data_IF_410449285607
#
_entry.id   IF_410449285607
#
_cell.length_a   1.000
_cell.length_b   1.000
_cell.length_c   1.000
_cell.angle_alpha   90.00
_cell.angle_beta   90.00
_cell.angle_gamma   90.00
#
_symmetry.space_group_name_H-M   'P 1'
#
loop_
_entity.id
_entity.type
_entity.pdbx_description
1 polymer ?
#
# COMPACT_ATOMS: atom_id res chain seq x y z
N UNK A 1 22.90 -8.98 7.79
CA UNK A 1 23.77 -8.11 8.78
C UNK A 1 22.68 -7.52 9.46
N UNK A 2 22.69 -7.37 10.53
CA UNK A 2 21.81 -6.70 11.52
C UNK A 2 21.45 -5.34 11.21
N UNK A 3 20.13 -4.83 10.86
CA UNK A 3 20.07 -3.62 10.46
C UNK A 3 20.16 -2.76 11.63
N UNK A 4 20.37 -1.52 11.33
CA UNK A 4 20.82 -0.50 12.72
C UNK A 4 19.63 -0.22 13.72
N UNK A 5 18.22 -0.17 12.44
CA UNK A 5 17.06 0.06 13.15
C UNK A 5 16.19 -0.97 14.08
N UNK A 6 17.10 -2.26 13.96
CA UNK A 6 16.75 -3.49 14.95
C UNK A 6 17.16 -2.84 16.55
N UNK A 7 18.68 -2.22 16.71
CA UNK A 7 19.22 -2.02 18.21
C UNK A 7 18.89 -0.45 18.40
N UNK A 8 18.24 0.66 17.55
CA UNK A 8 18.41 1.56 18.04
C UNK A 8 16.87 2.12 17.14
N UNK A 9 15.66 2.11 17.44
CA UNK A 9 14.21 2.14 17.19
C UNK A 9 14.06 3.09 17.10
N UNK A 10 13.57 3.90 16.11
CA UNK A 10 12.94 5.27 16.09
C UNK A 10 11.77 4.89 16.87
N UNK A 11 11.16 5.35 17.96
CA UNK A 11 10.34 5.92 19.14
C UNK A 11 10.49 6.96 20.22
N UNK A 12 11.21 7.71 20.22
CA UNK A 12 11.01 8.75 21.23
C UNK A 12 10.64 9.85 21.21
N UNK A 13 10.15 10.66 21.70
CA UNK A 13 9.70 12.05 21.26
C UNK A 13 11.03 12.82 20.21
N UNK A 14 12.17 12.75 20.35
CA UNK A 14 13.36 13.42 19.81
C UNK A 14 12.86 12.54 18.37
N UNK A 15 13.04 11.67 18.00
CA UNK A 15 12.94 11.20 16.44
C UNK A 15 11.65 11.97 15.68
N UNK A 16 10.50 12.46 16.10
CA UNK A 16 9.60 13.34 15.74
C UNK A 16 9.98 13.89 14.21
N UNK A 17 9.47 13.04 13.10
CA UNK A 17 9.70 13.44 11.72
C UNK A 17 10.93 12.82 11.12
N UNK A 18 11.56 12.24 11.70
CA UNK A 18 12.85 11.58 11.05
C UNK A 18 13.08 10.32 10.33
N UNK A 19 13.37 10.08 9.00
CA UNK A 19 13.10 9.59 8.20
C UNK A 19 12.86 8.15 8.63
N UNK A 20 12.11 6.96 7.98
CA UNK A 20 12.36 5.60 8.62
C UNK A 20 12.66 4.57 7.54
N UNK A 21 13.26 3.67 6.50
CA UNK A 21 14.99 4.65 7.98
C UNK A 21 15.64 5.93 7.28
N UNK A 22 16.98 6.24 8.02
CA UNK A 22 17.47 7.31 7.63
C UNK A 22 18.37 7.05 6.25
N UNK A 23 17.24 7.68 5.40
CA UNK A 23 17.35 8.05 3.91
C UNK A 23 16.82 9.19 3.80
N UNK A 24 16.98 9.85 2.55
CA UNK A 24 16.50 11.32 1.82
C UNK A 24 15.17 10.58 1.39
N UNK A 25 15.20 9.49 0.80
CA UNK A 25 13.64 8.86 -0.38
C UNK A 25 13.10 7.92 0.68
N UNK A 26 13.25 7.58 2.24
CA UNK A 26 12.47 7.22 2.64
C UNK A 26 11.07 7.31 2.65
N UNK A 27 10.41 6.48 2.86
CA UNK A 27 8.63 5.95 2.82
C UNK A 27 7.96 5.78 3.81
N UNK A 28 8.66 6.12 5.00
CA UNK A 28 8.11 6.06 5.91
C UNK A 28 8.68 7.19 7.37
N UNK A 29 7.85 7.73 8.30
CA UNK A 29 8.20 8.53 8.70
C UNK A 29 8.01 8.22 10.44
N UNK A 30 8.87 8.64 11.37
CA UNK A 30 8.93 8.46 12.57
C UNK A 30 7.69 9.70 13.74
N UNK A 31 6.53 8.89 14.04
CA UNK A 31 5.43 9.58 14.35
C UNK A 31 5.69 8.94 16.33
N UNK A 32 6.39 9.47 17.37
CA UNK A 32 6.70 8.84 18.31
C UNK A 32 5.53 8.43 19.42
N UNK A 33 4.54 9.64 19.43
CA UNK A 33 3.32 9.57 20.62
C UNK A 33 1.88 9.81 19.47
N UNK A 34 1.05 9.49 20.77
CA UNK A 34 -0.28 9.19 20.19
C UNK A 34 -0.66 10.76 19.82
N UNK A 35 -0.11 12.12 20.56
CA UNK A 35 -0.62 13.26 20.02
C UNK A 35 0.23 13.81 18.71
N UNK A 36 1.41 13.34 18.57
CA UNK A 36 1.94 13.19 17.20
C UNK A 36 1.24 12.71 16.30
N UNK A 37 0.95 11.38 16.57
CA UNK A 37 -0.08 10.82 15.10
C UNK A 37 -1.36 12.12 15.12
N UNK A 38 -1.94 12.25 16.14
CA UNK A 38 -3.39 13.13 15.90
C UNK A 38 -2.66 14.51 15.10
N UNK A 39 -1.76 14.95 15.65
CA UNK A 39 -1.41 16.63 14.87
C UNK A 39 -0.62 16.08 13.24
N UNK A 40 -0.07 15.15 13.28
CA UNK A 40 0.09 14.73 11.80
C UNK A 40 -1.23 14.89 10.70
N UNK A 41 -2.28 14.21 11.06
CA UNK A 41 -3.55 14.24 10.69
C UNK A 41 -4.32 15.45 10.41
N UNK A 42 -4.15 16.66 11.66
CA UNK A 42 -4.58 17.55 11.67
C UNK A 42 -3.91 19.01 11.32
N UNK A 43 -2.40 18.16 11.04
CA UNK A 43 -1.53 19.49 10.03
C UNK A 43 -0.97 20.52 10.87
N UNK A 44 -0.86 19.99 12.38
CA UNK A 44 -0.42 20.66 13.21
C UNK A 44 0.92 20.94 13.28
N UNK A 45 1.35 22.61 12.71
CA UNK A 45 3.03 23.01 12.29
C UNK A 45 4.10 22.40 13.45
N UNK A 46 3.68 21.94 15.07
CA UNK A 46 4.34 21.38 15.73
C UNK A 46 5.18 19.92 15.18
N UNK A 47 4.14 19.35 14.31
CA UNK A 47 4.48 17.93 13.74
C UNK A 47 5.38 18.44 11.80
N UNK A 48 4.30 18.49 11.50
CA UNK A 48 4.55 18.94 9.69
C UNK A 48 5.71 20.24 9.61
N UNK A 49 6.44 20.85 10.46
CA UNK A 49 7.23 21.44 10.03
C UNK A 49 8.83 20.72 10.46
N UNK A 50 8.54 19.75 11.05
CA UNK A 50 9.80 19.07 11.44
C UNK A 50 10.13 17.69 10.89
N UNK A 51 9.05 17.48 9.69
CA UNK A 51 9.14 16.41 9.30
C UNK A 51 10.02 16.56 7.67
N UNK A 52 10.67 15.72 8.03
CA UNK A 52 11.66 15.84 6.82
C UNK A 52 11.81 14.45 5.93
N UNK A 53 10.56 13.73 5.80
CA UNK A 53 10.19 12.93 5.00
C UNK A 53 8.31 12.49 4.99
N UNK A 54 7.72 11.66 4.58
CA UNK A 54 6.52 11.28 4.96
C UNK A 54 5.94 9.60 3.81
N UNK A 55 5.41 9.08 4.07
CA UNK A 55 5.18 8.41 2.44
C UNK A 55 4.63 9.18 1.63
N UNK A 56 5.15 8.91 0.28
CA UNK A 56 4.95 10.28 -0.63
C UNK A 56 3.41 10.54 -1.41
N UNK A 57 2.95 9.95 -1.13
CA UNK A 57 1.54 10.08 -2.00
C UNK A 57 0.76 11.18 -1.02
N UNK A 58 0.84 10.66 0.31
CA UNK A 58 -0.05 11.10 1.41
C UNK A 58 1.13 13.07 1.98
N UNK A 59 2.27 12.83 1.89
CA UNK A 59 3.11 14.11 2.23
C UNK A 59 4.01 14.27 0.83
N UNK A 60 3.33 15.39 0.38
CA UNK A 60 4.55 16.37 -0.38
C UNK A 60 6.25 16.08 -0.40
N UNK A 61 6.90 15.50 -0.83
CA UNK A 61 8.27 15.38 -0.15
C UNK A 61 9.25 16.58 -0.90
N UNK A 62 9.64 16.90 0.10
CA UNK A 62 10.43 18.61 0.08
C UNK A 62 11.56 18.80 -1.40
N UNK A 63 11.82 16.95 -1.89
CA UNK A 63 12.37 17.37 -3.39
C UNK A 63 11.01 17.84 -4.64
N UNK A 64 9.89 16.88 -3.99
CA UNK A 64 9.07 17.56 -5.05
C UNK A 64 8.27 18.92 -4.76
N UNK A 65 8.32 19.48 -3.64
CA UNK A 65 8.12 21.17 -3.33
C UNK A 65 8.91 21.65 -4.56
N UNK A 66 10.67 21.60 -4.36
CA UNK A 66 11.43 22.39 -4.63
C UNK A 66 11.10 22.22 -6.48
N UNK A 67 10.83 21.06 -7.06
CA UNK A 67 10.42 20.27 -8.33
C UNK A 67 9.30 21.92 -8.52
N UNK A 68 8.00 21.92 -8.00
CA UNK A 68 7.24 22.60 -8.25
C UNK A 68 7.17 24.04 -8.04
N UNK A 69 8.46 24.12 -7.54
CA UNK A 69 9.02 25.91 -7.05
C UNK A 69 9.54 26.19 -8.28
N UNK A 70 10.69 25.47 -9.04
CA UNK A 70 11.19 25.57 -9.94
C UNK A 70 10.55 25.26 -11.50
N UNK A 71 9.46 24.92 -11.32
CA UNK A 71 8.66 24.93 -12.61
C UNK A 71 7.52 26.16 -12.39
N UNK A 72 7.58 26.99 -12.06
CA UNK A 72 7.22 28.22 -11.53
C UNK A 72 5.41 28.38 -12.07
N UNK A 73 4.45 27.98 -11.94
CA UNK A 73 3.34 28.39 -11.94
C UNK A 73 3.01 29.57 -11.89
N UNK A 74 1.82 30.36 -13.07
CA UNK A 74 1.77 31.67 -12.89
C UNK A 74 1.21 31.68 -11.58
N UNK A 75 0.80 33.07 -11.20
CA UNK A 75 -0.45 33.65 -10.33
C UNK A 75 -1.44 32.94 -10.21
N UNK A 76 -2.11 32.45 -9.20
CA UNK A 76 -3.65 31.70 -8.93
C UNK A 76 -3.65 30.11 -9.65
N UNK A 77 -2.04 29.83 -10.03
CA UNK A 77 -2.15 28.00 -10.42
C UNK A 77 -1.13 27.35 -9.63
N UNK A 78 -0.90 26.61 -9.36
CA UNK A 78 -0.24 25.45 -9.14
C UNK A 78 0.29 24.29 -9.52
N UNK A 79 0.96 23.54 -9.85
CA UNK A 79 1.33 22.58 -10.73
C UNK A 79 1.60 21.25 -9.88
N UNK A 80 1.72 20.49 -10.12
CA UNK A 80 2.19 18.90 -10.05
C UNK A 80 2.78 18.20 -10.64
N UNK A 81 4.02 17.08 -10.70
CA UNK A 81 5.15 16.40 -11.50
C UNK A 81 4.23 15.10 -11.33
N UNK A 82 4.34 14.24 -12.56
CA UNK A 82 3.76 13.01 -12.56
C UNK A 82 5.29 12.23 -13.32
N UNK A 83 4.65 10.88 -12.97
CA UNK A 83 5.88 10.05 -13.45
C UNK A 83 5.64 9.63 -15.00
N UNK A 84 4.55 10.36 -15.59
CA UNK A 84 4.41 10.29 -17.28
C UNK A 84 3.43 11.45 -17.79
N UNK A 85 3.31 11.45 -18.99
CA UNK A 85 2.42 12.62 -19.88
C UNK A 85 0.85 12.18 -19.20
N UNK A 86 0.52 10.71 -19.85
CA UNK A 86 -0.92 10.36 -19.72
C UNK A 86 -1.27 10.53 -18.20
N UNK A 87 -0.70 10.98 -16.93
CA UNK A 87 -0.80 11.09 -15.22
C UNK A 87 -1.31 13.03 -15.20
N UNK A 88 -0.33 13.41 -16.21
CA UNK A 88 -0.27 14.56 -15.94
C UNK A 88 -1.63 14.83 -16.93
N UNK A 89 -2.14 14.33 -18.09
CA UNK A 89 -3.29 14.78 -18.63
C UNK A 89 -4.20 14.88 -18.38
N UNK A 90 -4.43 13.45 -17.49
CA UNK A 90 -5.59 12.92 -16.67
C UNK A 90 -5.87 13.91 -15.60
N UNK A 91 -4.84 14.59 -15.13
CA UNK A 91 -5.21 15.50 -14.14
C UNK A 91 -5.49 17.19 -14.35
N UNK A 92 -4.76 17.29 -15.46
CA UNK A 92 -5.08 18.40 -15.98
C UNK A 92 -6.51 18.90 -16.64
N UNK A 93 -6.92 17.78 -17.56
CA UNK A 93 -8.40 17.39 -17.52
C UNK A 93 -9.09 17.42 -16.51
N UNK A 94 -9.03 16.69 -15.24
CA UNK A 94 -10.07 16.67 -14.16
C UNK A 94 -10.09 18.21 -13.62
N UNK A 95 -8.91 18.78 -13.96
CA UNK A 95 -8.79 20.21 -12.48
C UNK A 95 -8.76 21.34 -14.14
N UNK A 96 -9.66 21.09 -15.11
CA UNK A 96 -9.72 21.97 -16.18
C UNK A 96 -8.31 22.94 -16.06
N UNK A 97 -6.96 22.59 -16.08
CA UNK A 97 -5.99 22.89 -16.30
C UNK A 97 -4.74 22.50 -17.69
N UNK A 98 -4.15 22.85 -17.49
CA UNK A 98 -3.14 22.03 -18.84
C UNK A 98 -2.05 20.98 -18.42
N UNK A 99 -1.72 20.04 -19.55
CA UNK A 99 -0.31 19.36 -19.06
C UNK A 99 0.46 19.67 -19.92
N UNK A 100 1.69 19.93 -19.51
CA UNK A 100 3.43 20.08 -20.43
C UNK A 100 4.52 19.23 -19.72
N UNK A 101 5.17 19.08 -21.06
CA UNK A 101 6.43 18.39 -20.60
C UNK A 101 7.71 19.68 -20.17
N UNK A 102 8.26 19.65 -18.85
CA UNK A 102 8.74 20.69 -19.03
C UNK A 102 10.18 19.93 -18.35
N UNK A 103 11.45 19.92 -19.36
CA UNK A 103 12.72 19.30 -19.22
C UNK A 103 12.72 17.92 -19.19
N UNK A 104 11.52 17.33 -19.69
CA UNK A 104 11.68 15.52 -19.32
C UNK A 104 10.99 15.67 -18.29
N UNK A 105 10.17 16.41 -17.25
CA UNK A 105 9.44 16.20 -16.13
C UNK A 105 7.90 16.72 -16.84
N UNK A 106 6.54 15.23 -16.86
CA UNK A 106 5.60 15.49 -16.91
C UNK A 106 4.83 16.19 -15.85
N UNK A 107 4.15 17.79 -15.90
CA UNK A 107 3.61 18.41 -14.77
C UNK A 107 2.11 18.85 -15.41
N UNK A 108 1.31 18.95 -14.65
CA UNK A 108 -0.17 19.46 -14.60
C UNK A 108 -0.28 21.01 -14.10
N UNK A 109 -0.36 21.68 -14.76
CA UNK A 109 -0.74 22.86 -14.50
C UNK A 109 -2.39 23.57 -14.25
N UNK A 110 -2.72 24.04 -12.81
CA UNK A 110 -3.96 23.80 -12.67
C UNK A 110 -4.45 25.11 -11.58
N UNK A 111 -5.67 25.97 -11.49
CA UNK A 111 -6.01 26.48 -10.66
C UNK A 111 -5.90 26.62 -9.62
N UNK A 112 -5.31 26.97 -8.61
CA UNK A 112 -5.46 27.03 -6.66
C UNK A 112 -6.94 26.72 -6.59
N UNK A 113 -8.14 26.97 -6.98
CA UNK A 113 -9.11 26.11 -6.67
C UNK A 113 -9.69 25.03 -7.06
N UNK A 114 -8.86 24.21 -7.64
CA UNK A 114 -8.88 22.90 -7.76
C UNK A 114 -7.33 22.38 -6.96
N UNK A 115 -7.06 22.76 -6.26
CA UNK A 115 -5.96 22.22 -5.34
C UNK A 115 -6.61 20.73 -5.04
N UNK A 116 -7.77 20.65 -4.04
CA UNK A 116 -8.21 19.21 -3.06
C UNK A 116 -8.63 17.96 -4.36
N UNK A 117 -8.62 18.86 -5.73
CA UNK A 117 -8.92 17.63 -6.75
C UNK A 117 -7.85 17.26 -7.74
N UNK A 118 -7.26 17.81 -7.41
CA UNK A 118 -5.75 17.46 -8.48
C UNK A 118 -4.74 16.84 -7.06
N UNK A 119 -4.73 16.98 -5.60
CA UNK A 119 -4.14 16.42 -4.59
C UNK A 119 -4.72 14.95 -4.81
N UNK A 120 -5.89 14.59 -5.23
CA UNK A 120 -6.52 14.14 -4.81
C UNK A 120 -6.21 12.96 -5.90
N UNK A 121 -6.31 13.30 -6.89
CA UNK A 121 -5.88 12.42 -8.18
C UNK A 121 -4.27 11.78 -8.35
N UNK A 122 -3.12 13.00 -7.69
CA UNK A 122 -2.09 12.50 -7.94
C UNK A 122 -2.20 11.51 -6.20
N UNK A 123 -2.75 11.72 -5.23
CA UNK A 123 -2.69 10.77 -4.21
C UNK A 123 -2.81 9.12 -4.64
N UNK A 124 -4.21 9.14 -4.91
CA UNK A 124 -4.95 8.11 -5.24
C UNK A 124 -4.48 6.96 -6.63
N UNK A 125 -4.47 7.62 -7.86
CA UNK A 125 -3.64 7.26 -9.15
C UNK A 125 -1.94 6.96 -8.47
N UNK A 126 -1.64 7.57 -7.40
CA UNK A 126 -0.02 6.82 -7.60
C UNK A 126 0.99 6.96 -8.15
N UNK A 127 0.62 7.83 -9.66
CA UNK A 127 1.21 7.66 -10.79
C UNK A 127 2.29 9.46 -11.10
N UNK A 128 2.92 9.01 -9.57
CA UNK A 128 3.46 10.61 -9.05
C UNK A 128 5.54 10.58 -9.64
N UNK A 129 6.01 11.64 -9.67
CA UNK A 129 7.24 11.79 -9.91
C UNK A 129 7.68 11.42 -8.44
N UNK A 130 8.86 10.32 -8.87
CA UNK A 130 9.76 9.73 -7.95
C UNK A 130 10.55 10.79 -6.86
N UNK A 131 11.11 10.75 -5.87
CA UNK A 131 12.10 11.23 -4.99
C UNK A 131 13.32 11.21 -5.98
N UNK A 132 13.67 10.08 -6.06
CA UNK A 132 15.22 10.34 -6.83
C UNK A 132 14.83 10.48 -8.16
N UNK A 133 14.22 10.72 -9.13
CA UNK A 133 13.73 11.32 -10.35
C UNK A 133 13.59 12.81 -10.16
N UNK A 134 13.42 13.40 -8.66
CA UNK A 134 13.30 14.83 -8.40
C UNK A 134 14.59 15.32 -7.96
N UNK A 135 15.48 14.78 -7.05
CA UNK A 135 16.85 14.82 -7.32
C UNK A 135 17.59 15.02 -8.16
N UNK A 136 17.25 14.12 -9.46
CA UNK A 136 18.47 14.15 -10.61
C UNK A 136 17.58 15.27 -11.39
N UNK A 137 16.69 15.45 -11.35
CA UNK A 137 16.38 17.02 -12.08
C UNK A 137 16.57 17.85 -11.70
N UNK A 138 16.45 18.23 -10.47
CA UNK A 138 16.88 19.55 -9.78
C UNK A 138 18.33 19.60 -9.71
N UNK A 139 19.09 18.59 -9.84
CA UNK A 139 20.42 18.80 -9.76
C UNK A 139 21.32 19.10 -11.59
N UNK A 140 20.66 18.38 -12.18
CA UNK A 140 21.49 18.34 -13.38
C UNK A 140 19.78 18.58 -14.93
N UNK A 141 18.43 18.47 -14.56
CA UNK A 141 17.66 19.14 -15.80
C UNK A 141 17.59 18.10 -16.84
N UNK A 142 18.08 16.65 -16.12
CA UNK A 142 18.38 15.35 -17.15
C UNK A 142 17.91 14.22 -16.12
N UNK A 143 16.85 13.43 -16.38
CA UNK A 143 16.13 12.05 -15.90
C UNK A 143 17.47 11.20 -16.69
N UNK A 144 17.60 9.93 -15.29
CA UNK A 144 18.43 9.06 -16.05
C UNK A 144 17.54 8.52 -17.31
N UNK A 145 18.28 7.68 -17.96
CA UNK A 145 18.00 6.93 -19.27
C UNK A 145 17.03 5.56 -18.60
N UNK A 146 16.27 5.08 -19.31
CA UNK A 146 15.20 3.71 -18.83
C UNK A 146 16.74 2.76 -18.88
N UNK A 147 16.67 1.55 -18.21
CA UNK A 147 16.63 0.37 -17.90
C UNK A 147 16.17 -0.68 -18.31
N UNK A 148 15.89 -1.44 -19.54
CA UNK A 148 15.00 -2.07 -20.04
C UNK A 148 16.05 -3.75 -19.40
N UNK A 149 16.79 -3.53 -19.46
CA UNK A 149 17.65 -4.81 -19.01
C UNK A 149 16.99 -5.46 -17.19
N UNK A 150 17.50 -3.84 -16.61
CA UNK A 150 16.84 -4.35 -14.89
C UNK A 150 15.84 -4.76 -14.77
N UNK A 151 14.78 -3.83 -15.74
CA UNK A 151 13.52 -4.32 -15.93
C UNK A 151 12.82 -5.73 -15.91
N UNK A 152 13.76 -6.19 -17.41
CA UNK A 152 13.38 -7.50 -17.33
C UNK A 152 14.00 -8.33 -16.19
N UNK A 153 14.79 -8.37 -15.52
CA UNK A 153 15.91 -8.69 -14.11
C UNK A 153 14.25 -8.68 -13.29
N UNK A 154 14.27 -7.79 -13.07
CA UNK A 154 13.15 -7.82 -11.94
C UNK A 154 11.64 -8.28 -12.25
N UNK A 155 11.08 -8.17 -13.88
CA UNK A 155 10.41 -9.05 -14.07
C UNK A 155 10.61 -10.75 -13.89
N UNK A 156 11.24 -11.30 -14.23
CA UNK A 156 11.70 -12.78 -14.76
C UNK A 156 11.64 -13.08 -12.59
N UNK A 157 12.20 -12.14 -11.50
CA UNK A 157 12.27 -12.55 -10.43
C UNK A 157 11.01 -12.39 -9.85
N UNK A 158 10.07 -11.50 -10.52
CA UNK A 158 8.68 -11.75 -9.94
C UNK A 158 7.80 -12.67 -10.57
N UNK A 159 8.02 -13.39 -11.78
CA UNK A 159 7.59 -14.73 -11.98
C UNK A 159 7.92 -15.73 -11.68
N UNK A 160 9.42 -15.62 -10.96
CA UNK A 160 9.95 -16.80 -10.52
C UNK A 160 8.74 -17.18 -9.16
N UNK A 161 8.95 -15.89 -8.45
CA UNK A 161 8.29 -16.01 -6.94
C UNK A 161 6.62 -16.20 -7.13
N UNK A 162 5.68 -15.53 -8.26
CA UNK A 162 4.11 -15.54 -8.32
C UNK A 162 4.21 -16.91 -9.29
N UNK A 163 5.29 -17.37 -9.90
CA UNK A 163 4.42 -18.17 -10.79
C UNK A 163 4.04 -18.04 -12.08
N UNK A 164 3.35 -16.63 -12.98
CA UNK A 164 3.78 -15.64 -13.19
C UNK A 164 4.40 -15.58 -14.72
N UNK A 165 4.00 -15.52 -15.99
CA UNK A 165 4.79 -14.94 -17.16
C UNK A 165 5.38 -13.67 -17.30
N UNK A 166 6.96 -13.45 -17.33
CA UNK A 166 7.44 -12.06 -17.32
C UNK A 166 7.37 -11.63 -17.98
N UNK A 167 6.44 -12.08 -19.12
CA UNK A 167 6.09 -11.00 -20.09
C UNK A 167 4.33 -10.54 -19.79
N UNK A 168 3.93 -10.85 -18.83
CA UNK A 168 2.54 -10.57 -18.14
C UNK A 168 2.71 -9.62 -16.57
N UNK A 169 3.80 -9.30 -16.75
CA UNK A 169 3.79 -8.58 -15.66
C UNK A 169 4.54 -7.33 -16.21
N UNK A 170 3.61 -6.18 -15.57
CA UNK A 170 4.47 -4.41 -15.92
C UNK A 170 4.61 -4.38 -13.98
N UNK A 171 5.31 -3.28 -14.59
CA UNK A 171 5.97 -2.39 -13.41
C UNK A 171 5.39 -0.93 -13.63
N UNK A 172 5.35 -0.71 -12.51
CA UNK A 172 4.18 0.75 -12.09
C UNK A 172 5.16 2.08 -10.95
N UNK A 173 5.09 3.03 -11.04
CA UNK A 173 5.90 3.91 -10.12
C UNK A 173 5.11 3.53 -8.36
N UNK A 174 4.25 2.95 -8.62
CA UNK A 174 3.54 2.49 -6.80
C UNK A 174 2.77 1.33 -7.14
N UNK A 175 2.64 0.91 -5.98
CA UNK A 175 1.52 -0.12 -5.49
C UNK A 175 0.15 0.98 -5.85
N UNK A 176 -0.37 1.80 -5.83
CA UNK A 176 -1.25 2.26 -6.66
C UNK A 176 -1.82 2.66 -8.04
N UNK A 177 -0.78 2.70 -8.53
CA UNK A 177 -0.31 3.14 -9.87
C UNK A 177 -0.45 1.60 -10.43
N UNK A 178 -0.61 0.29 -10.01
CA UNK A 178 -1.22 -0.92 -10.32
C UNK A 178 -2.27 -1.32 -9.87
N UNK A 179 -3.00 -0.65 -9.26
CA UNK A 179 -4.18 -0.88 -8.41
C UNK A 179 -5.15 0.30 -9.68
N UNK A 180 -4.72 1.40 -10.23
CA UNK A 180 -5.08 2.27 -10.59
C UNK A 180 -5.32 1.76 -12.07
N UNK A 181 -3.80 1.04 -12.77
CA UNK A 181 -4.02 0.68 -13.75
C UNK A 181 -5.20 -0.40 -14.03
N UNK A 182 -5.40 -1.57 -12.74
CA UNK A 182 -5.86 -2.41 -12.74
C UNK A 182 -7.77 -1.80 -13.07
N UNK A 183 -7.82 -0.63 -12.40
CA UNK A 183 -8.78 -0.27 -12.31
C UNK A 183 -9.44 0.83 -13.76
N UNK A 184 -8.39 1.03 -14.33
CA UNK A 184 -8.23 1.46 -15.63
C UNK A 184 -9.04 0.39 -16.90
N UNK A 185 -8.23 -0.45 -16.77
CA UNK A 185 -8.38 -2.00 -17.62
C UNK A 185 -9.67 -1.87 -17.18
N UNK A 186 -10.86 -2.33 -16.24
CA UNK A 186 -11.66 -2.55 -16.01
C UNK A 186 -13.19 -2.08 -16.35
N UNK A 187 -12.61 -0.17 -16.22
CA UNK A 187 -13.71 0.86 -16.65
C UNK A 187 -13.33 0.53 -18.57
N UNK A 188 -12.04 0.39 -18.64
CA UNK A 188 -12.59 0.20 -20.55
C UNK A 188 -12.91 -0.65 -20.79
N UNK A 189 -12.81 -1.94 -20.67
CA UNK A 189 -13.95 -2.97 -20.59
C UNK A 189 -15.30 -2.59 -20.86
N UNK A 190 -16.06 -2.13 -19.74
CA UNK A 190 -16.91 -1.83 -19.47
C UNK A 190 -17.22 -0.87 -18.88
N UNK A 191 -16.98 0.58 -19.83
CA UNK A 191 -17.52 1.40 -19.56
C UNK A 191 -19.14 2.03 -18.55
N UNK A 192 -18.75 2.93 -17.59
CA UNK A 192 -20.20 3.34 -16.99
C UNK A 192 -20.68 1.92 -16.08
N UNK A 193 -19.95 1.00 -15.92
CA UNK A 193 -20.48 0.00 -14.85
C UNK A 193 -19.60 0.27 -13.91
N UNK A 194 -20.82 0.26 -12.39
CA UNK A 194 -20.20 0.26 -11.05
C UNK A 194 -18.87 -1.03 -11.21
N UNK A 195 -17.79 -0.80 -9.64
CA UNK A 195 -17.05 -1.86 -9.09
C UNK A 195 -17.34 -2.46 -8.07
N UNK A 196 -17.04 -3.80 -8.08
CA UNK A 196 -17.20 -3.91 -6.70
C UNK A 196 -16.25 -4.06 -5.65
N UNK A 197 -16.06 -3.96 -4.23
CA UNK A 197 -14.86 -3.84 -3.20
C UNK A 197 -15.06 -4.98 -2.42
N UNK A 198 -14.57 -5.75 -1.92
CA UNK A 198 -14.82 -7.16 -1.39
C UNK A 198 -13.88 -7.52 -0.36
N UNK A 199 -13.98 -6.65 1.14
CA UNK A 199 -13.41 -7.24 2.13
C UNK A 199 -13.18 -5.36 2.45
N UNK A 200 -12.77 -4.99 3.42
CA UNK A 200 -11.98 -4.22 4.25
C UNK A 200 -10.65 -3.68 3.41
N UNK A 201 -10.39 -2.78 2.47
CA UNK A 201 -9.49 -2.30 1.64
C UNK A 201 -8.52 -1.77 2.24
N UNK A 202 -7.13 -1.25 1.84
CA UNK A 202 -6.45 -0.14 1.62
C UNK A 202 -7.34 1.25 1.69
N UNK A 203 -7.37 1.92 1.64
CA UNK A 203 -7.86 3.06 2.18
C UNK A 203 -8.23 3.87 0.68
N UNK A 204 -7.05 3.83 -0.05
CA UNK A 204 -6.58 4.60 -1.31
C UNK A 204 -7.41 3.61 -2.28
N UNK A 205 -7.38 2.25 -2.35
CA UNK A 205 -8.50 1.83 -3.52
C UNK A 205 -9.51 1.85 -3.07
N UNK A 206 -10.35 1.72 -2.35
CA UNK A 206 -11.62 2.11 -2.04
C UNK A 206 -11.43 3.87 -2.17
N UNK A 207 -11.01 4.76 -2.22
CA UNK A 207 -11.18 5.77 -3.04
C UNK A 207 -11.04 5.99 -4.15
N UNK A 208 -10.13 5.02 -5.05
CA UNK A 208 -10.10 5.09 -6.39
C UNK A 208 -11.75 4.86 -7.08
N UNK A 209 -12.26 3.82 -6.24
CA UNK A 209 -13.41 2.83 -7.11
C UNK A 209 -14.09 4.09 -6.58
N UNK A 210 -14.23 4.77 -5.91
CA UNK A 210 -15.51 5.86 -5.57
C UNK A 210 -15.23 7.21 -5.97
N UNK A 211 -14.06 7.63 -7.01
CA UNK A 211 -13.94 9.34 -6.84
C UNK A 211 -13.79 9.12 -8.33
N UNK A 212 -13.19 7.96 -9.22
CA UNK A 212 -12.24 8.10 -10.78
C UNK A 212 -13.64 7.10 -11.69
N UNK A 213 -14.73 6.48 -11.28
CA UNK A 213 -15.53 5.98 -11.63
C UNK A 213 -16.94 6.03 -11.48
N UNK A 214 -17.57 5.09 -11.99
CA UNK A 214 -19.33 5.24 -12.02
C UNK A 214 -19.69 5.20 -10.58
N UNK A 215 -18.92 4.63 -9.45
CA UNK A 215 -19.14 4.23 -7.98
C UNK A 215 -18.97 2.50 -7.59
N UNK A 216 -18.77 2.59 -6.37
CA UNK A 216 -18.69 0.99 -6.35
C UNK A 216 -19.61 0.72 -4.98
N UNK A 217 -20.11 -0.70 -5.40
CA UNK A 217 -21.00 -1.41 -4.25
C UNK A 217 -19.80 -2.63 -3.24
N UNK A 218 -19.56 -1.76 -2.02
CA UNK A 218 -18.77 -2.01 -1.01
C UNK A 218 -19.34 -3.59 0.22
N UNK A 219 -19.26 -4.33 0.19
CA UNK A 219 -18.55 -5.43 1.27
C UNK A 219 -17.79 -5.74 1.96
N UNK A 220 -18.19 -4.61 3.27
CA UNK A 220 -16.62 -4.62 4.50
C UNK A 220 -16.51 -6.06 4.88
N UNK A 221 -17.17 -6.73 5.36
CA UNK A 221 -16.91 -7.72 5.86
C UNK A 221 -15.97 -9.23 4.88
N UNK A 222 -16.42 -9.38 3.68
CA UNK A 222 -15.73 -9.91 2.74
C UNK A 222 -15.87 -11.48 3.52
N UNK A 223 -16.69 -11.81 3.84
CA UNK A 223 -17.28 -13.14 4.63
C UNK A 223 -18.00 -13.40 3.89
N UNK A 224 -18.63 -14.87 3.99
CA UNK A 224 -19.69 -15.64 3.38
C UNK A 224 -21.20 -15.13 2.97
N UNK A 225 -21.56 -14.33 4.36
CA UNK A 225 -22.82 -13.60 3.61
C UNK A 225 -22.77 -12.60 2.94
N UNK A 226 -21.91 -11.41 2.96
CA UNK A 226 -21.05 -10.99 1.69
C UNK A 226 -21.13 -11.21 0.37
N UNK A 227 -20.46 -12.74 0.92
CA UNK A 227 -20.45 -13.35 -0.71
C UNK A 227 -22.14 -13.85 -1.19
N UNK A 228 -22.53 -14.15 -0.47
CA UNK A 228 -23.85 -14.90 -1.05
C UNK A 228 -24.87 -13.21 -1.46
N UNK A 229 -24.72 -12.10 -0.63
CA UNK A 229 -25.07 -10.54 -1.55
C UNK A 229 -24.78 -10.61 -2.37
N UNK A 230 -23.28 -10.64 -2.89
CA UNK A 230 -22.76 -10.51 -4.01
C UNK A 230 -23.22 -11.27 -5.34
N UNK A 231 -23.84 -12.58 -4.85
CA UNK A 231 -24.17 -13.18 -5.94
C UNK A 231 -25.52 -13.30 -5.99
N UNK A 232 -26.37 -12.37 -5.48
CA UNK A 232 -27.67 -11.98 -5.40
C UNK A 232 -27.56 -10.67 -6.07
N UNK A 233 -26.43 -9.94 -6.06
CA UNK A 233 -26.63 -8.27 -6.94
C UNK A 233 -26.29 -8.86 -8.44
N UNK A 234 -25.44 -9.69 -8.27
CA UNK A 234 -24.83 -10.36 -9.69
C UNK A 234 -26.16 -11.01 -10.49
N UNK A 235 -27.19 -11.71 -10.25
CA UNK A 235 -28.23 -11.96 -10.92
C UNK A 235 -28.96 -10.84 -11.60
N UNK A 236 -28.63 -9.59 -10.67
CA UNK A 236 -29.63 -8.42 -11.67
C UNK A 236 -28.63 -6.93 -12.17
N UNK A 237 -27.31 -7.21 -11.93
CA UNK A 237 -26.57 -5.99 -12.24
C UNK A 237 -25.31 -6.34 -12.73
N UNK A 238 -25.03 -5.98 -13.66
CA UNK A 238 -23.69 -5.89 -14.60
C UNK A 238 -22.21 -5.36 -14.26
N UNK A 239 -21.73 -5.55 -13.32
CA UNK A 239 -20.37 -4.83 -12.83
C UNK A 239 -19.31 -4.84 -13.71
N UNK A 240 -18.58 -4.20 -13.52
CA UNK A 240 -16.87 -3.62 -14.27
C UNK A 240 -16.16 -4.78 -14.18
N UNK A 241 -15.82 -5.16 -12.43
CA UNK A 241 -14.71 -6.44 -11.74
C UNK A 241 -14.84 -6.06 -10.54
N UNK A 242 -14.78 -6.57 -9.80
CA UNK A 242 -14.66 -6.81 -8.20
C UNK A 242 -12.79 -7.13 -7.99
N UNK A 243 -12.68 -5.94 -6.75
CA UNK A 243 -11.29 -5.79 -6.25
C UNK A 243 -11.52 -6.46 -4.62
N UNK A 244 -10.64 -6.98 -4.35
CA UNK A 244 -10.33 -7.63 -3.18
C UNK A 244 -8.72 -7.71 -2.56
N UNK A 245 -8.70 -7.96 -1.04
CA UNK A 245 -7.01 -8.16 -0.83
C UNK A 245 -6.99 -9.62 -0.29
N UNK A 246 -5.26 -9.77 -0.46
CA UNK A 246 -5.28 -10.74 0.59
C UNK A 246 -3.97 -11.03 1.22
N UNK A 247 -4.07 -10.92 2.26
CA UNK A 247 -5.28 -11.17 3.00
C UNK A 247 -5.59 -9.31 3.35
N UNK A 248 -6.68 -9.02 4.03
CA UNK A 248 -7.36 -7.69 3.91
C UNK A 248 -6.32 -6.87 5.03
N UNK A 249 -6.50 -5.52 5.15
CA UNK A 249 -5.99 -4.24 6.21
C UNK A 249 -6.67 -3.39 6.54
N UNK A 250 -6.67 -3.74 8.18
CA UNK A 250 -5.88 -3.97 9.38
C UNK A 250 -6.47 -5.25 9.84
N UNK A 251 -7.91 -5.75 9.60
CA UNK A 251 -7.82 -6.90 10.22
C UNK A 251 -7.39 -8.30 9.85
N UNK A 252 -6.93 -8.51 8.27
CA UNK A 252 -5.68 -9.76 7.94
C UNK A 252 -6.76 -10.76 7.35
N UNK A 253 -8.32 -10.23 7.52
CA UNK A 253 -9.12 -11.93 6.87
C UNK A 253 -9.00 -11.81 5.74
N UNK A 254 -8.90 -12.97 5.46
CA UNK A 254 -8.86 -13.30 3.35
C UNK A 254 -10.31 -13.79 3.23
N UNK A 255 -10.94 -13.31 1.94
CA UNK A 255 -12.19 -13.72 1.56
C UNK A 255 -11.76 -15.15 0.81
N UNK A 256 -12.82 -15.81 1.24
CA UNK A 256 -13.18 -17.10 0.10
C UNK A 256 -12.97 -16.73 -1.46
N UNK A 257 -11.58 -16.75 -1.61
CA UNK A 257 -10.78 -16.44 -3.28
C UNK A 257 -11.38 -17.38 -4.38
N UNK A 258 -11.28 -18.52 -3.94
CA UNK A 258 -12.01 -19.94 -4.96
C UNK A 258 -13.51 -19.46 -5.02
N UNK A 259 -14.16 -18.79 -4.48
CA UNK A 259 -15.74 -19.00 -4.44
C UNK A 259 -16.05 -17.62 -5.13
N UNK A 260 -15.11 -16.24 -4.59
CA UNK A 260 -15.34 -15.32 -5.47
C UNK A 260 -15.12 -15.56 -7.14
N UNK A 261 -13.61 -16.30 -7.01
CA UNK A 261 -13.12 -16.42 -8.60
C UNK A 261 -14.80 -17.22 -9.47
N UNK A 262 -15.19 -18.08 -8.74
CA UNK A 262 -16.20 -19.27 -9.09
C UNK A 262 -17.12 -17.88 -9.51
N UNK A 263 -17.71 -17.03 -9.15
CA UNK A 263 -18.98 -16.33 -8.67
C UNK A 263 -18.64 -15.38 -10.49
N UNK A 264 -17.30 -14.88 -10.49
CA UNK A 264 -16.09 -13.97 -11.63
C UNK A 264 -16.43 -14.87 -12.67
N UNK A 265 -16.21 -16.17 -13.34
CA UNK A 265 -16.29 -16.80 -14.25
C UNK A 265 -17.69 -16.94 -14.80
N UNK A 266 -18.26 -17.23 -13.61
CA UNK A 266 -19.68 -17.36 -14.26
C UNK A 266 -21.12 -16.19 -14.76
N UNK A 267 -20.48 -15.13 -14.24
CA UNK A 267 -21.00 -13.54 -14.35
C UNK A 267 -20.02 -12.96 -15.38
N UNK A 268 -18.99 -13.54 -16.01
CA UNK A 268 -17.67 -13.20 -16.95
C UNK A 268 -17.17 -11.57 -16.15
N UNK A 269 -16.95 -11.71 -15.18
CA UNK A 269 -16.59 -10.62 -14.37
C UNK A 269 -15.11 -10.61 -13.74
N UNK A 270 -14.43 -9.74 -14.04
CA UNK A 270 -12.69 -10.06 -13.67
C UNK A 270 -12.34 -9.71 -12.19
N UNK A 271 -12.09 -10.42 -11.65
CA UNK A 271 -11.16 -10.51 -10.42
C UNK A 271 -9.63 -10.21 -10.50
N UNK A 272 -9.69 -8.66 -9.22
CA UNK A 272 -8.22 -7.77 -9.20
C UNK A 272 -8.18 -8.42 -7.24
N UNK A 273 -7.07 -8.96 -7.50
CA UNK A 273 -6.76 -9.16 -6.01
C UNK A 273 -4.97 -8.09 -5.66
N UNK A 274 -4.93 -7.63 -4.52
CA UNK A 274 -4.39 -7.09 -4.10
C UNK A 274 -3.44 -8.09 -2.69
N UNK A 275 -2.36 -8.38 -3.57
CA UNK A 275 -1.39 -9.55 -2.74
C UNK A 275 -0.55 -8.90 -1.84
N UNK A 276 -0.39 -7.13 -1.38
CA UNK A 276 0.30 -6.98 -0.92
C UNK A 276 1.08 -7.50 0.20
N UNK A 277 0.37 -7.80 1.14
CA UNK A 277 0.57 -8.30 2.66
C UNK A 277 0.95 -9.78 2.35
N UNK A 278 -0.31 -10.69 1.89
CA UNK A 278 0.25 -12.02 1.91
C UNK A 278 1.46 -12.09 0.89
N UNK A 279 2.11 -11.68 -0.17
CA UNK A 279 2.98 -11.39 -1.12
C UNK A 279 3.09 -12.77 -1.74
N UNK A 280 3.37 -13.07 -3.12
CA UNK A 280 3.63 -13.92 -3.78
C UNK A 280 4.58 -15.02 -3.40
N UNK A 281 4.92 -14.22 -2.08
CA UNK A 281 6.03 -16.23 -1.22
C UNK A 281 4.96 -16.80 -0.68
N UNK A 282 4.02 -16.41 0.09
CA UNK A 282 3.44 -16.87 1.18
C UNK A 282 1.80 -17.64 0.27
N UNK A 283 1.60 -17.08 -0.56
CA UNK A 283 -0.28 -17.02 -1.39
C UNK A 283 0.32 -17.25 -2.95
N UNK A 284 -0.94 -18.19 -3.08
CA UNK A 284 -0.92 -18.77 -4.58
C UNK A 284 -2.28 -17.98 -4.93
N UNK A 285 -2.55 -16.72 -5.24
CA UNK A 285 -3.66 -16.51 -5.75
C UNK A 285 -4.20 -16.17 -7.38
N UNK A 286 -2.77 -16.99 -7.96
CA UNK A 286 -2.95 -16.32 -9.73
C UNK A 286 -4.54 -17.46 -10.11
N UNK A 287 -4.50 -18.52 -9.77
CA UNK A 287 -5.42 -19.36 -10.46
C UNK A 287 -6.79 -19.13 -9.83
N UNK A 288 -6.71 -18.39 -8.84
CA UNK A 288 -8.10 -17.12 -8.65
C UNK A 288 -8.67 -16.13 -8.99
N UNK A 289 -7.65 -15.19 -10.04
CA UNK A 289 -7.92 -14.10 -9.98
C UNK A 289 -7.52 -13.65 -11.69
N UNK A 290 -7.82 -12.58 -12.03
CA UNK A 290 -7.44 -12.29 -13.44
C UNK A 290 -6.48 -11.13 -13.90
N UNK A 291 -6.20 -10.66 -12.63
CA UNK A 291 -5.31 -9.40 -12.23
C UNK A 291 -4.73 -9.49 -11.11
N UNK A 292 -3.19 -9.64 -10.57
CA UNK A 292 -2.79 -9.07 -9.28
C UNK A 292 -2.12 -8.00 -9.08
N UNK A 293 -2.36 -7.12 -8.22
CA UNK A 293 -1.35 -5.77 -7.83
C UNK A 293 -0.55 -6.33 -6.95
N UNK A 294 0.69 -5.01 -6.95
CA UNK A 294 1.25 -5.54 -5.32
C UNK A 294 2.24 -4.54 -5.64
N UNK A 295 2.34 -4.14 -4.39
CA UNK A 295 3.26 -2.75 -3.76
C UNK A 295 4.45 -3.56 -3.59
N UNK A 296 5.59 -3.54 -4.66
CA UNK A 296 7.05 -3.17 -4.28
C UNK A 296 7.77 -3.10 -3.38
N UNK A 297 7.31 -1.59 -2.64
CA UNK A 297 7.58 -0.78 -1.91
C UNK A 297 7.74 -1.39 -0.12
N UNK A 298 7.03 -2.54 -0.59
CA UNK A 298 6.60 -3.47 0.87
C UNK A 298 7.66 -3.92 1.02
N UNK A 299 6.93 -5.40 0.98
CA UNK A 299 7.94 -6.89 1.67
C UNK A 299 8.89 -6.96 0.52
N UNK A 300 8.69 -6.66 -0.95
CA UNK A 300 9.42 -7.16 -2.39
C UNK A 300 11.00 -6.53 -1.64
N UNK A 301 10.74 -5.19 -1.06
CA UNK A 301 12.33 -4.16 -1.09
C UNK A 301 12.25 -4.45 0.14
N UNK A 302 12.01 -4.25 1.28
CA UNK A 302 11.94 -4.54 2.54
C UNK A 302 12.93 -3.71 3.04
N UNK A 303 13.23 -2.03 3.05
CA UNK A 303 14.00 -1.46 3.16
C UNK A 303 13.64 -0.10 3.64
N UNK A 304 11.91 -0.18 2.24
CA UNK A 304 11.39 1.32 2.95
C UNK A 304 12.05 2.72 1.98
N UNK A 305 12.86 2.45 1.49
CA UNK A 305 13.40 3.60 0.74
C UNK A 305 13.22 3.81 -0.76
N UNK A 306 12.19 3.02 -1.20
CA UNK A 306 11.84 2.85 -2.55
C UNK A 306 9.89 3.04 -2.43
N UNK A 307 10.10 3.57 -3.77
CA UNK A 307 8.04 3.51 -4.20
C UNK A 307 8.18 2.88 -5.31
N UNK A 308 7.43 1.31 -5.70
CA UNK A 308 7.02 0.95 -6.45
C UNK A 308 5.73 -0.18 -6.60
N UNK A 309 5.78 -0.55 -7.89
CA UNK A 309 4.33 -1.68 -8.12
C UNK A 309 4.16 -2.32 -9.36
N UNK A 310 4.00 -3.86 -9.36
CA UNK A 310 3.80 -4.32 -10.19
C UNK A 310 1.97 -4.86 -10.47
N UNK A 311 1.74 -4.95 -11.96
CA UNK A 311 0.40 -5.76 -11.85
C UNK A 311 0.67 -6.75 -12.97
N UNK A 312 -0.21 -8.32 -12.56
CA UNK A 312 0.17 -9.53 -13.37
C UNK A 312 -1.07 -9.64 -13.57
N UNK A 313 -0.93 -9.61 -14.75
CA UNK A 313 -2.27 -10.60 -15.83
C UNK A 313 -2.18 -11.64 -15.83
N UNK A 314 -3.44 -12.54 -15.22
CA UNK A 314 -3.29 -14.23 -15.33
C UNK A 314 -4.66 -14.11 -16.08
N UNK A 315 -5.50 -13.08 -16.63
CA UNK A 315 -6.89 -13.44 -16.90
C UNK A 315 -7.42 -14.21 -17.85
N UNK A 316 -8.06 -14.55 -17.23
CA UNK A 316 -8.93 -15.97 -18.37
C UNK A 316 -10.61 -15.17 -19.30
N UNK A 317 -9.66 -13.86 -19.49
CA UNK A 317 -10.75 -13.09 -20.26
C UNK A 317 -9.92 -12.75 -21.24
N UNK A 318 -10.07 -13.41 -22.67
CA UNK A 318 -9.08 -13.37 -23.47
C UNK A 318 -8.75 -11.56 -24.20
N UNK A 319 -9.68 -10.56 -23.86
CA UNK A 319 -10.22 -9.57 -24.44
C UNK A 319 -9.81 -8.35 -23.35
N UNK A 320 -9.20 -9.14 -21.65
CA UNK A 320 -8.61 -7.84 -21.00
C UNK A 320 -7.50 -7.02 -21.00
N UNK A 321 -6.27 -8.27 -21.39
CA UNK A 321 -4.96 -7.44 -22.19
C UNK A 321 -5.05 -6.81 -22.72
N UNK A 322 -5.98 -6.36 -23.97
CA UNK A 322 -6.20 -5.18 -24.73
C UNK A 322 -5.92 -3.90 -24.00
N UNK A 323 -6.92 -3.81 -23.19
CA UNK A 323 -7.55 -3.00 -22.14
C UNK A 323 -6.32 -2.28 -21.30
N UNK A 324 -4.92 -3.24 -21.22
CA UNK A 324 -3.86 -2.90 -20.19
C UNK A 324 -3.53 -1.50 -20.34
N UNK A 325 -3.44 -0.36 -19.76
CA UNK A 325 -2.96 0.67 -20.34
C UNK A 325 -1.21 0.36 -20.23
N UNK A 326 -1.08 1.47 -21.63
CA UNK A 326 0.46 1.90 -21.94
C UNK A 326 0.78 2.63 -20.49
N UNK A 327 2.15 1.87 -19.68
CA UNK A 327 2.38 3.02 -18.50
C UNK A 327 3.84 2.86 -18.70
N UNK A 328 4.31 4.14 -18.32
CA UNK A 328 5.70 4.47 -17.88
C UNK A 328 6.10 3.44 -16.53
N UNK A 329 7.31 2.67 -16.83
CA UNK A 329 7.57 1.78 -15.42
C UNK A 329 8.02 3.00 -14.35
N UNK A 330 8.60 2.07 -13.66
CA UNK A 330 9.81 2.45 -12.19
C UNK A 330 10.99 3.19 -12.77
N UNK A 331 11.20 4.62 -12.63
CA UNK A 331 12.49 5.56 -12.66
C UNK A 331 13.60 4.48 -12.41
N UNK A 332 14.36 4.22 -13.42
CA UNK A 332 15.60 4.28 -13.30
C UNK A 332 16.46 3.85 -12.05
N UNK A 333 16.94 4.77 -11.39
CA UNK A 333 17.57 4.70 -10.42
C UNK A 333 16.39 4.42 -9.17
N UNK A 334 15.21 3.97 -9.51
CA UNK A 334 13.96 3.47 -8.21
C UNK A 334 14.57 1.69 -8.73
N UNK A 335 14.53 1.34 -9.63
CA UNK A 335 14.55 0.44 -10.47
C UNK A 335 15.80 -0.62 -9.92
N UNK A 336 17.13 0.65 -9.13
CA UNK A 336 17.99 -0.09 -9.10
C UNK A 336 18.24 -0.49 -7.80
N UNK A 337 17.76 0.73 -7.17
CA UNK A 337 17.31 0.25 -5.84
C UNK A 337 16.95 -0.85 -5.15
N UNK A 338 15.84 -1.04 -5.80
CA UNK A 338 14.33 -2.16 -5.67
C UNK A 338 15.08 -3.89 -6.00
N UNK A 339 15.92 -3.30 -7.38
CA UNK A 339 16.39 -4.76 -7.65
C UNK A 339 17.70 -5.42 -6.36
N UNK A 340 18.13 -4.57 -5.95
CA UNK A 340 19.31 -4.82 -4.52
C UNK A 340 18.31 -5.19 -3.50
N UNK A 341 17.53 -4.60 -3.28
CA UNK A 341 16.61 -4.39 -2.06
C UNK A 341 16.19 -5.79 -1.84
N UNK A 342 15.65 -6.59 -3.00
CA UNK A 342 14.55 -7.39 -3.22
C UNK A 342 15.22 -8.73 -4.05
N UNK A 343 17.10 -8.53 -3.16
CA UNK A 343 17.55 -10.20 -3.85
C UNK A 343 17.21 -11.25 -2.73
N UNK A 344 17.20 -10.91 -1.46
CA UNK A 344 16.66 -11.60 0.08
C UNK A 344 15.50 -11.56 0.14
N UNK A 345 14.86 -11.31 -0.72
CA UNK A 345 13.00 -11.28 -0.26
C UNK A 345 12.72 -12.57 0.22
N UNK A 346 13.05 -13.91 -0.27
CA UNK A 346 12.72 -15.17 0.11
C UNK A 346 12.90 -15.58 1.08
N UNK A 347 14.21 -15.16 1.70
CA UNK A 347 14.85 -15.23 2.79
C UNK A 347 14.76 -14.70 4.23
N UNK A 348 14.09 -12.90 3.83
CA UNK A 348 13.65 -12.12 4.56
C UNK A 348 12.32 -12.76 5.22
N UNK A 349 11.09 -13.12 4.26
CA UNK A 349 9.78 -13.16 4.51
C UNK A 349 10.13 -14.69 5.50
N UNK A 350 11.16 -15.41 5.14
CA UNK A 350 10.79 -16.58 5.92
C UNK A 350 11.07 -16.60 7.63
N UNK A 351 11.99 -15.35 8.28
CA UNK A 351 12.70 -14.85 9.33
C UNK A 351 11.07 -14.20 9.76
N UNK A 352 10.52 -12.85 8.56
CA UNK A 352 9.73 -12.08 9.40
C UNK A 352 8.13 -12.74 9.67
N UNK A 353 8.43 -13.99 8.65
CA UNK A 353 6.38 -15.05 9.49
C UNK A 353 7.06 -15.43 10.20
N UNK A 354 7.73 -16.18 10.95
CA UNK A 354 8.78 -16.74 11.88
C UNK A 354 8.16 -16.16 13.26
N UNK A 355 8.83 -14.96 12.85
CA UNK A 355 8.99 -13.71 14.28
C UNK A 355 6.90 -13.31 14.61
N UNK A 356 6.70 -12.90 13.12
CA UNK A 356 5.20 -12.63 13.26
C UNK A 356 4.10 -13.98 14.07
N UNK A 357 4.27 -14.99 13.51
CA UNK A 357 3.80 -15.99 14.28
C UNK A 357 3.95 -16.36 15.65
N UNK A 358 4.97 -16.24 16.16
CA UNK A 358 5.66 -16.22 17.76
C UNK A 358 5.13 -15.30 18.14
N UNK A 359 5.07 -13.57 18.28
CA UNK A 359 4.69 -13.03 18.18
C UNK A 359 2.77 -12.12 18.26
N UNK A 360 2.16 -12.94 17.07
CA UNK A 360 0.73 -12.87 17.41
C UNK A 360 0.45 -14.22 18.73
N UNK A 361 0.80 -15.59 18.68
CA UNK A 361 0.69 -16.11 19.84
C UNK A 361 0.74 -15.36 21.29
N UNK A 362 2.18 -14.82 21.08
CA UNK A 362 2.54 -14.56 22.36
C UNK A 362 1.38 -13.23 22.90
N UNK A 363 0.83 -12.27 21.91
CA UNK A 363 -0.15 -11.30 22.41
C UNK A 363 -1.46 -11.72 22.49
N UNK A 364 -2.00 -13.26 21.80
CA UNK A 364 -2.84 -13.94 21.95
C UNK A 364 -3.30 -14.87 23.35
N UNK A 365 -2.40 -14.56 24.42
CA UNK A 365 -2.12 -15.20 25.28
C UNK A 365 -2.01 -13.84 26.59
N UNK A 366 -1.65 -13.13 26.11
CA UNK A 366 -1.34 -11.69 26.96
C UNK A 366 -2.38 -10.91 27.66
N UNK A 367 -2.73 -11.03 29.51
CA UNK A 367 -3.62 -10.77 29.80
C UNK A 367 -4.09 -9.29 29.42
N UNK A 368 -3.56 -8.12 29.00
CA UNK A 368 -3.69 -7.19 28.60
C UNK A 368 -4.26 -6.68 27.10
N UNK A 369 -4.09 -7.81 26.21
CA UNK A 369 -4.80 -8.06 24.86
C UNK A 369 -6.11 -8.64 25.19
N UNK A 370 -7.01 -7.86 24.48
CA UNK A 370 -8.33 -8.26 24.14
C UNK A 370 -8.81 -8.78 22.91
N UNK A 371 -7.72 -8.54 21.68
CA UNK A 371 -7.97 -9.21 20.60
C UNK A 371 -6.42 -9.07 19.85
N UNK A 372 -6.06 -10.53 18.60
CA UNK A 372 -5.10 -9.89 17.91
C UNK A 372 -5.89 -10.47 16.65
N UNK A 373 -5.27 -9.74 15.80
CA UNK A 373 -5.89 -10.62 13.89
C UNK A 373 -4.45 -11.16 13.71
N UNK A 374 -4.37 -12.03 12.90
CA UNK A 374 -3.33 -12.58 12.00
C UNK A 374 -3.88 -13.52 11.10
N UNK A 375 -3.53 -14.17 10.69
CA UNK A 375 -3.82 -14.92 9.45
C UNK A 375 -3.82 -16.74 10.14
N UNK A 376 -3.34 -16.81 11.16
CA UNK A 376 -2.17 -18.08 11.50
C UNK A 376 -3.67 -18.25 12.81
N UNK A 377 -4.60 -17.31 13.03
CA UNK A 377 -5.49 -17.21 14.26
C UNK A 377 -7.03 -17.09 13.60
N UNK A 378 -7.08 -16.78 12.50
CA UNK A 378 -8.10 -17.08 11.79
C UNK A 378 -8.85 -17.99 11.51
N UNK A 379 -9.57 -18.36 12.09
CA UNK A 379 -10.92 -19.53 12.16
C UNK A 379 -11.19 -20.28 10.39
N UNK A 380 -11.41 -19.11 9.72
CA UNK A 380 -11.52 -19.22 8.37
C UNK A 380 -10.37 -19.80 7.73
N UNK A 381 -10.88 -21.31 6.73
CA UNK A 381 -9.77 -22.12 6.18
C UNK A 381 -9.17 -21.05 4.85
N UNK A 382 -9.82 -19.99 4.93
CA UNK A 382 -9.40 -18.94 3.38
C UNK A 382 -8.29 -19.09 3.27
N UNK A 383 -7.30 -18.68 3.67
CA UNK A 383 -6.17 -18.03 3.82
C UNK A 383 -5.09 -19.67 3.29
N UNK A 384 -5.52 -20.54 4.75
CA UNK A 384 -4.82 -22.02 3.98
C UNK A 384 -5.05 -22.67 3.22
N UNK A 385 -5.72 -22.15 2.70
CA UNK A 385 -6.36 -23.03 1.31
C UNK A 385 -5.51 -22.12 -0.09
N UNK A 386 -5.17 -20.53 0.00
CA UNK A 386 -4.13 -20.63 -0.52
C UNK A 386 -2.70 -20.46 -0.28
N UNK A 387 -2.19 -20.38 0.52
CA UNK A 387 -0.98 -20.89 1.11
C UNK A 387 -0.02 -21.54 0.07
N UNK A 388 1.02 -21.55 0.13
CA UNK A 388 2.08 -21.83 -0.70
C UNK A 388 2.54 -22.95 0.29
N UNK A 389 3.39 -24.52 0.04
CA UNK A 389 4.27 -25.25 0.95
C UNK A 389 5.02 -24.76 1.60
N UNK A 390 5.74 -23.75 0.90
CA UNK A 390 7.00 -22.91 1.70
C UNK A 390 6.49 -22.11 2.20
N UNK A 391 5.25 -20.93 2.31
CA UNK A 391 4.74 -19.83 2.26
C UNK A 391 4.33 -19.78 3.74
N UNK A 392 4.19 -18.45 4.24
CA UNK A 392 4.40 -18.53 5.97
C UNK A 392 2.75 -17.87 5.95
N UNK A 393 2.18 -17.01 6.89
CA UNK A 393 1.13 -16.46 7.55
C UNK A 393 1.40 -15.06 7.25
N UNK A 394 2.59 -14.65 6.67
CA UNK A 394 2.46 -12.88 6.63
C UNK A 394 3.02 -12.48 7.41
N UNK A 395 3.94 -11.32 7.46
CA UNK A 395 4.79 -10.75 8.53
C UNK A 395 4.31 -9.51 8.89
N UNK A 396 2.72 -9.29 9.06
CA UNK A 396 1.87 -8.34 9.79
C UNK A 396 0.43 -8.81 10.53
N UNK A 397 0.42 -8.32 11.84
CA UNK A 397 -0.59 -8.27 12.75
C UNK A 397 -1.14 -7.19 13.05
N UNK A 398 -2.12 -6.93 13.59
CA UNK A 398 -3.32 -5.97 14.19
C UNK A 398 -3.63 -7.00 15.88
N UNK A 399 -3.78 -5.56 16.63
CA UNK A 399 -3.85 -6.45 18.17
C UNK A 399 -4.70 -4.87 18.61
N UNK A 400 -5.67 -5.45 19.28
CA UNK A 400 -5.96 -4.40 20.37
C UNK A 400 -6.27 -4.44 21.88
N UNK A 401 -5.05 -3.58 22.68
CA UNK A 401 -5.22 -4.06 23.77
C UNK A 401 -6.76 -4.11 24.60
N UNK A 402 -6.77 -4.47 25.96
CA UNK A 402 -8.48 -4.21 26.85
C UNK A 402 -8.38 -2.92 27.56
N UNK A 403 -9.78 -2.13 27.36
CA UNK A 403 -9.49 -0.79 27.13
C UNK A 403 -8.94 -0.13 26.40
N UNK A 404 -8.83 -0.13 25.52
CA UNK A 404 -8.11 0.34 24.20
C UNK A 404 -8.10 1.49 24.17
N UNK A 405 -9.01 2.55 24.36
CA UNK A 405 -9.62 4.00 24.45
C UNK A 405 -8.43 4.73 25.60
N UNK A 406 -8.07 3.93 26.49
CA UNK A 406 -7.59 4.54 28.10
C UNK A 406 -6.09 3.36 27.05
N UNK A 407 -6.15 2.79 27.20
CA UNK A 407 -4.47 1.67 27.40
C UNK A 407 -3.56 1.87 26.04
N UNK A 408 -4.42 2.32 24.79
CA UNK A 408 -3.56 2.11 23.68
C UNK A 408 -2.86 3.18 23.00
N UNK A 409 -3.16 3.93 23.58
CA UNK A 409 -2.52 5.64 23.54
C UNK A 409 -0.22 4.98 24.67
N UNK A 410 -0.73 4.72 25.39
CA UNK A 410 0.13 4.38 26.50
C UNK A 410 1.17 3.26 26.08
N UNK A 411 0.58 2.36 25.75
CA UNK A 411 1.08 1.14 25.24
C UNK A 411 2.17 1.58 23.68
N UNK A 412 1.30 2.24 22.96
CA UNK A 412 1.84 2.90 21.87
C UNK A 412 3.41 3.47 21.71
N UNK A 413 2.95 4.12 22.83
CA UNK A 413 4.46 5.23 22.98
C UNK A 413 5.19 4.70 24.20
N UNK A 414 5.28 3.51 24.24
CA UNK A 414 6.29 2.63 25.27
C UNK A 414 6.91 1.60 24.67
N UNK A 415 6.10 1.20 23.48
CA UNK A 415 6.41 0.19 22.71
C UNK A 415 8.08 0.59 21.90
N UNK A 416 9.26 -0.27 22.27
CA UNK A 416 10.18 -0.47 21.64
C UNK A 416 10.65 -0.48 20.35
N UNK A 417 10.14 -0.39 19.75
CA UNK A 417 9.83 -0.75 18.10
C UNK A 417 9.69 0.37 16.97
N UNK A 418 10.21 0.80 15.75
CA UNK A 418 10.18 1.86 14.67
C UNK A 418 8.53 1.96 15.19
N UNK A 419 8.03 3.38 15.21
CA UNK A 419 6.96 4.10 15.10
C UNK A 419 6.79 4.77 13.85
N UNK A 420 5.95 3.97 12.74
CA UNK A 420 6.16 3.85 11.22
C UNK A 420 4.96 3.84 10.77
N UNK A 421 4.54 4.64 9.38
CA UNK A 421 3.16 4.40 8.53
C UNK A 421 3.29 3.36 7.82
N UNK A 422 4.41 2.75 7.25
CA UNK A 422 4.72 1.81 6.28
C UNK A 422 4.10 0.46 7.13
N UNK A 423 5.18 -0.38 6.20
CA UNK A 423 4.73 -2.00 6.61
C UNK A 423 5.88 -3.10 5.27
N UNK A 424 6.18 -4.13 5.83
CA UNK A 424 6.98 -5.41 4.96
C UNK A 424 8.42 -4.85 4.75
N UNK A 425 8.79 -3.76 6.07
CA UNK A 425 10.77 -3.36 6.46
C UNK A 425 11.24 -4.80 6.95
N UNK A 426 12.57 -4.86 6.59
CA UNK A 426 12.96 -5.83 7.31
C UNK A 426 13.47 -5.93 9.40
N UNK A 427 12.64 -4.62 9.67
CA UNK A 427 12.76 -4.23 10.90
C UNK A 427 11.08 -3.77 10.98
N UNK A 428 10.93 -3.92 12.42
CA UNK A 428 9.41 -3.93 13.10
C UNK A 428 8.95 -2.42 13.22
N UNK A 429 7.99 -2.20 12.44
CA UNK A 429 7.26 -1.14 12.69
C UNK A 429 5.84 -1.22 13.19
N UNK A 430 5.28 -0.14 13.98
CA UNK A 430 4.14 -0.06 14.54
C UNK A 430 3.16 1.20 14.46
N UNK A 431 2.22 1.66 14.01
CA UNK A 431 0.77 2.17 13.80
C UNK A 431 -0.08 2.16 14.68
N UNK A 432 -1.07 2.86 14.97
CA UNK A 432 -2.51 3.35 15.29
C UNK A 432 -2.66 3.63 14.37
N UNK A 433 -3.28 2.49 13.55
CA UNK A 433 -3.47 2.39 11.67
C UNK A 433 -4.99 2.84 11.56
N UNK A 434 -5.74 3.15 12.10
CA UNK A 434 -7.31 3.79 11.83
C UNK A 434 -6.78 5.11 12.48
N UNK A 435 -6.30 5.29 12.77
CA UNK A 435 -5.80 7.09 13.67
C UNK A 435 -5.59 7.53 12.20
N UNK A 436 -4.61 6.92 11.51
CA UNK A 436 -3.79 7.04 10.12
C UNK A 436 -4.92 7.31 9.36
N UNK A 437 -4.90 6.47 8.65
CA UNK A 437 -6.01 5.74 7.27
C UNK A 437 -7.05 6.13 7.12
N UNK A 438 -7.76 6.88 8.19
CA UNK A 438 -9.55 6.95 8.30
C UNK A 438 -9.83 7.84 10.11
N UNK A 439 -9.04 8.84 10.27
CA UNK A 439 -9.05 9.74 11.15
C UNK A 439 -9.94 10.91 10.84
N UNK A 440 -10.49 11.20 9.56
CA UNK A 440 -12.04 11.88 9.50
C UNK A 440 -13.00 11.07 9.25
N UNK A 441 -13.23 9.59 9.35
CA UNK A 441 -14.29 8.31 9.44
C UNK A 441 -14.21 7.90 10.57
N UNK A 442 -13.55 8.23 11.42
CA UNK A 442 -13.32 6.54 12.57
C UNK A 442 -15.01 6.18 13.18
N UNK A 443 -16.38 7.11 12.74
CA UNK A 443 -17.30 6.33 12.89
C UNK A 443 -17.93 5.06 11.77
N UNK A 444 -17.05 5.77 10.72
CA UNK A 444 -17.33 4.67 9.66
C UNK A 444 -16.70 3.50 9.37
N UNK A 445 -15.54 3.46 10.22
CA UNK A 445 -14.44 2.44 10.57
C UNK A 445 -14.90 1.61 11.84
N UNK A 446 -15.58 2.29 12.73
CA UNK A 446 -16.38 1.05 13.53
C UNK A 446 -17.65 0.57 13.38
N UNK A 447 -18.42 1.40 12.10
CA UNK A 447 -19.52 0.34 11.35
C UNK A 447 -18.83 -0.76 10.43
N UNK A 448 -17.81 -0.66 10.00
CA UNK A 448 -17.17 -1.85 8.97
C UNK A 448 -16.70 -2.58 10.61
N UNK A 449 -16.86 -2.41 11.62
CA UNK A 449 -16.10 -3.42 12.84
C UNK A 449 -14.55 -3.00 12.83
N UNK A 450 -14.03 -2.17 12.54
CA UNK A 450 -12.76 -1.81 13.13
C UNK A 450 -12.39 -0.69 13.70
N UNK A 451 -12.08 -1.01 15.24
CA UNK A 451 -11.67 -0.39 16.06
C UNK A 451 -10.39 0.82 16.20
N UNK A 452 -10.90 1.93 16.58
CA UNK A 452 -10.16 2.86 16.35
C UNK A 452 -8.86 3.21 16.56
N UNK A 453 -8.63 2.07 18.04
CA UNK A 453 -7.63 1.72 18.75
C UNK A 453 -6.32 1.01 18.54
N UNK A 454 -6.91 0.41 16.97
CA UNK A 454 -6.03 -0.95 16.99
C UNK A 454 -4.84 -0.53 16.69
N UNK A 455 -4.17 -1.36 16.93
CA UNK A 455 -2.14 -1.05 16.71
C UNK A 455 -2.00 -2.33 15.04
N UNK A 456 -1.45 -1.77 14.53
CA UNK A 456 -0.94 -2.49 13.27
C UNK A 456 0.21 -3.03 13.77
N UNK A 457 1.01 -4.08 13.71
CA UNK A 457 2.74 -4.21 13.93
C UNK A 457 2.51 -4.96 12.13
N UNK A 458 3.72 -4.27 11.40
CA UNK A 458 4.05 -4.98 10.68
C UNK A 458 5.93 -5.67 11.34
N UNK A 459 6.19 -6.47 11.34
CA UNK A 459 7.08 -7.41 12.06
C UNK A 459 8.09 -7.84 11.48
N UNK A 460 9.61 -7.25 11.51
CA UNK A 460 10.90 -7.36 11.29
C UNK A 460 11.57 -8.64 11.11
N UNK A 461 12.73 -8.63 10.89
CA UNK A 461 13.68 -10.10 11.11
C UNK A 461 14.45 -9.45 12.29
N UNK A 462 14.29 -8.87 13.46
CA UNK A 462 14.75 -8.75 14.80
C UNK A 462 14.77 -10.31 15.31
N UNK A 463 15.93 -10.15 15.82
CA UNK A 463 15.70 -11.42 17.41
C UNK A 463 14.77 -11.51 17.70
N UNK A 464 13.90 -13.06 18.26
CA UNK A 464 12.29 -13.01 18.46
C UNK A 464 12.06 -12.40 19.46
N UNK A 465 13.16 -12.99 20.96
CA UNK A 465 13.14 -12.77 22.21
C UNK A 465 13.42 -11.21 22.62
N UNK A 466 14.38 -10.59 21.70
CA UNK A 466 13.83 -9.38 21.67
C UNK A 466 13.08 -8.56 21.50
N UNK A 467 12.34 -8.98 20.19
CA UNK A 467 11.30 -8.25 20.33
C UNK A 467 9.72 -8.84 21.44
N UNK A 468 9.70 -9.77 21.76
CA UNK A 468 8.99 -10.23 22.51
C UNK A 468 9.13 -9.82 23.95
N UNK A 469 10.41 -9.38 24.32
CA UNK A 469 10.87 -8.87 25.72
C UNK A 469 10.27 -7.33 25.32
N UNK A 470 10.46 -6.48 24.14
CA UNK A 470 10.18 -4.84 24.38
C UNK A 470 8.44 -4.69 24.12
N UNK A 471 7.66 -6.10 23.54
CA UNK A 471 6.19 -5.86 23.52
C UNK A 471 5.51 -6.24 25.04
N UNK A 472 6.29 -7.41 25.75
CA UNK A 472 6.22 -7.63 27.46
C UNK A 472 6.15 -6.22 28.31
N UNK A 473 7.63 -5.54 28.17
CA UNK A 473 7.74 -4.67 28.57
C UNK A 473 6.81 -3.05 28.55
N UNK A 474 5.70 -3.48 27.34
CA UNK A 474 4.98 -2.18 26.82
C UNK A 474 3.57 -2.65 27.28
N UNK A 475 3.51 -3.21 27.29
CA UNK A 475 2.03 -4.24 28.02
C UNK A 475 1.47 -4.44 29.21
N UNK A 476 3.17 -4.38 30.21
CA UNK A 476 3.07 -4.80 31.75
C UNK A 476 3.15 -6.53 32.26
#
# INVERSE_FOLDING_TARGET
MIHPLHSHPLCRSEDLGFPIPNSLHAVSVCLPTWADVIGYEEKESRVIDRMKTGYPRFFLHPLIQRVCEVLAPAEGFEVLPFSDEIAAQECAALTGGTAKMVNGIPAAFFPSSAHASARAYWQHAGRILSSRAAEDWLKTQILAPANPRLELELRTRLAGWSGAEAEKISLHPSGMAAIYAAFQTLLSRRPGKRMVMFGFPYTDTLKILQKFGPGVEFFPRGDEADLQRLAELLQNETIAGIFCEVPSNPLLHTPNLPALADLGRRFEIPVVVDDTIGTSFNVGVLPHCDLVATSLTKAISGEGDVLAGALLCCSKHPDLESFLPTTQGIYSRDLEVLEKNSRDFPERMQICNANALELARFLSNHPAVESVWHPSLDPSPAYKALRKPQGGYGAVLSFLPKNAKKHTPEIFERLAVNHGISLGTSYTLVCPYVQLAHYHELDWARSCGIDPHLLRVAVGAEPIQELLSRFQSALG
#
